data_IF_742646044895
#
_entry.id   IF_742646044895
#
_cell.length_a   1.000
_cell.length_b   1.000
_cell.length_c   1.000
_cell.angle_alpha   90.00
_cell.angle_beta   90.00
_cell.angle_gamma   90.00
#
_symmetry.space_group_name_H-M   'P 1'
#
loop_
_entity.id
_entity.type
_entity.pdbx_description
1 polymer ?
#
# COMPACT_ATOMS: atom_id res chain seq x y z
N UNK A 1 6.66 65.56 -60.14
CA UNK A 1 8.30 63.88 -59.75
C UNK A 1 7.87 63.44 -58.84
N UNK A 2 7.31 62.54 -58.98
CA UNK A 2 7.00 61.48 -57.89
C UNK A 2 7.88 60.16 -58.04
N UNK A 3 8.62 60.47 -56.89
CA UNK A 3 9.78 59.25 -56.32
C UNK A 3 9.07 58.09 -55.49
N UNK A 4 8.43 56.87 -56.29
CA UNK A 4 8.37 55.74 -55.27
C UNK A 4 9.35 55.35 -54.55
N UNK A 5 9.28 55.05 -53.29
CA UNK A 5 10.19 54.44 -52.17
C UNK A 5 9.51 53.20 -52.08
N UNK A 6 9.91 52.11 -52.38
CA UNK A 6 9.63 50.67 -52.08
C UNK A 6 10.18 50.31 -51.04
N UNK A 7 9.49 49.87 -50.09
CA UNK A 7 9.72 49.62 -48.87
C UNK A 7 9.74 47.68 -48.72
N UNK A 8 11.44 47.56 -48.53
CA UNK A 8 11.24 46.16 -48.61
C UNK A 8 10.85 45.84 -47.04
N UNK A 9 9.98 44.38 -47.21
CA UNK A 9 9.83 44.45 -45.92
C UNK A 9 10.70 42.84 -45.76
N UNK A 10 11.31 42.79 -45.12
CA UNK A 10 12.11 41.57 -45.10
C UNK A 10 11.75 40.97 -43.55
N UNK A 11 11.01 39.96 -44.00
CA UNK A 11 9.91 39.41 -42.21
C UNK A 11 11.17 38.56 -42.25
N UNK A 12 11.74 38.62 -40.89
CA UNK A 12 13.01 37.96 -40.35
C UNK A 12 11.48 36.58 -39.68
N UNK A 13 11.99 35.50 -39.78
CA UNK A 13 11.26 34.21 -39.43
C UNK A 13 12.08 33.54 -38.54
N UNK A 14 12.07 34.24 -36.94
CA UNK A 14 12.37 33.69 -36.42
C UNK A 14 11.92 32.26 -35.74
N UNK A 15 13.03 31.05 -36.32
CA UNK A 15 12.84 29.78 -36.39
C UNK A 15 13.00 29.34 -34.88
N UNK A 16 12.25 30.14 -33.79
CA UNK A 16 12.67 28.71 -32.58
C UNK A 16 12.42 27.76 -33.00
N UNK A 17 13.37 26.71 -32.98
CA UNK A 17 13.80 26.08 -32.63
C UNK A 17 13.78 25.55 -30.78
N UNK A 18 12.61 25.37 -30.54
CA UNK A 18 12.71 24.68 -29.25
C UNK A 18 13.82 23.93 -28.77
N UNK A 19 14.76 23.87 -28.84
CA UNK A 19 15.65 22.90 -27.65
C UNK A 19 14.67 22.30 -26.72
N UNK A 20 14.09 21.34 -26.72
CA UNK A 20 13.47 20.66 -25.85
C UNK A 20 15.13 20.02 -25.01
N UNK A 21 15.12 20.54 -24.07
CA UNK A 21 15.89 19.96 -23.58
C UNK A 21 15.88 18.94 -22.92
N UNK A 22 15.37 17.70 -23.13
CA UNK A 22 15.44 16.21 -22.36
C UNK A 22 15.89 16.58 -21.31
N UNK A 23 15.43 16.81 -20.43
CA UNK A 23 15.76 16.92 -18.37
C UNK A 23 16.52 15.70 -19.19
N UNK A 24 17.67 15.42 -18.57
CA UNK A 24 18.66 13.60 -18.71
C UNK A 24 17.60 13.44 -17.55
N UNK A 25 17.86 11.80 -17.80
CA UNK A 25 16.40 11.09 -16.76
C UNK A 25 17.71 11.16 -15.60
N UNK A 26 17.22 11.40 -14.38
CA UNK A 26 17.90 11.27 -13.08
C UNK A 26 17.84 9.57 -12.66
N UNK A 27 18.69 9.30 -12.57
CA UNK A 27 19.32 8.12 -11.88
C UNK A 27 17.69 7.63 -11.22
N UNK A 28 16.69 8.22 -10.24
CA UNK A 28 15.65 7.92 -10.05
C UNK A 28 15.07 7.45 -10.77
N UNK A 29 14.49 8.41 -11.63
CA UNK A 29 13.72 8.29 -12.68
C UNK A 29 13.92 6.84 -13.40
N UNK A 30 15.18 6.73 -13.98
CA UNK A 30 15.38 5.34 -14.55
C UNK A 30 15.53 4.20 -13.58
N UNK A 31 15.54 4.12 -12.63
CA UNK A 31 15.24 2.95 -11.83
C UNK A 31 13.73 3.33 -11.74
N UNK A 32 12.98 3.78 -11.29
CA UNK A 32 11.77 4.16 -11.47
C UNK A 32 11.26 3.17 -12.64
N UNK A 33 11.43 3.67 -14.01
CA UNK A 33 11.12 2.91 -14.99
C UNK A 33 11.85 1.53 -15.27
N UNK A 34 12.44 1.20 -14.89
CA UNK A 34 12.91 -0.02 -14.79
C UNK A 34 12.59 -0.96 -13.85
N UNK A 35 12.05 -0.64 -12.49
CA UNK A 35 10.86 -1.05 -11.49
C UNK A 35 9.61 -1.35 -11.75
N UNK A 36 8.84 -0.18 -12.72
CA UNK A 36 7.86 -0.55 -13.58
C UNK A 36 7.81 -1.53 -14.34
N UNK A 37 8.89 -1.75 -15.14
CA UNK A 37 8.80 -2.70 -16.12
C UNK A 37 9.23 -4.21 -15.37
N UNK A 38 9.64 -4.45 -14.34
CA UNK A 38 9.81 -5.35 -13.49
C UNK A 38 8.03 -5.73 -12.79
N UNK A 39 7.62 -4.58 -12.48
CA UNK A 39 6.49 -4.71 -12.16
C UNK A 39 5.31 -5.46 -13.18
N UNK A 40 5.52 -5.13 -14.14
CA UNK A 40 4.97 -5.24 -15.72
C UNK A 40 4.78 -7.05 -15.92
N UNK A 41 5.97 -7.29 -15.33
CA UNK A 41 6.23 -8.62 -15.46
C UNK A 41 5.64 -9.71 -14.76
N UNK A 42 5.50 -9.21 -13.26
CA UNK A 42 4.54 -9.92 -12.17
C UNK A 42 2.75 -9.88 -12.40
N UNK A 43 2.29 -9.26 -13.38
CA UNK A 43 0.97 -9.21 -13.65
C UNK A 43 0.66 -10.61 -14.04
N UNK A 44 -0.67 -11.01 -13.13
CA UNK A 44 -1.06 -11.95 -13.97
C UNK A 44 -2.43 -12.27 -15.10
N UNK A 45 -2.56 -13.21 -15.41
CA UNK A 45 -3.63 -13.18 -16.79
C UNK A 45 -5.12 -12.63 -16.32
N UNK A 46 -5.51 -12.74 -15.28
CA UNK A 46 -6.33 -11.77 -14.54
C UNK A 46 -6.60 -10.53 -14.56
N UNK A 47 -5.13 -9.72 -15.08
CA UNK A 47 -4.79 -8.43 -14.08
C UNK A 47 -4.54 -7.69 -13.42
N UNK A 48 -4.29 -9.09 -12.23
CA UNK A 48 -4.04 -8.77 -11.47
C UNK A 48 -2.41 -8.93 -11.07
N UNK A 49 -2.13 -8.49 -9.48
CA UNK A 49 -0.40 -8.80 -9.52
C UNK A 49 -0.22 -9.29 -7.79
N UNK A 50 0.83 -10.07 -7.65
CA UNK A 50 0.71 -10.96 -6.23
C UNK A 50 1.44 -9.67 -5.31
N UNK A 51 0.82 -10.03 -3.95
CA UNK A 51 1.52 -10.07 -2.75
C UNK A 51 2.61 -10.23 -2.61
N UNK A 52 2.56 -11.78 -2.44
CA UNK A 52 3.64 -12.56 -2.09
C UNK A 52 3.61 -14.23 -2.97
N UNK A 53 4.39 -14.44 -3.29
CA UNK A 53 4.58 -15.51 -4.34
C UNK A 53 4.32 -15.10 -5.65
N UNK A 54 3.22 -15.93 -6.49
CA UNK A 54 2.86 -15.88 -7.80
C UNK A 54 1.41 -15.20 -8.06
N UNK A 55 0.60 -15.73 -6.93
CA UNK A 55 -1.11 -15.30 -7.08
C UNK A 55 -1.20 -14.34 -6.95
N UNK A 56 -2.33 -13.60 -7.71
CA UNK A 56 -2.75 -12.54 -7.47
C UNK A 56 -3.68 -12.20 -6.10
N UNK A 57 -3.48 -11.46 -5.87
CA UNK A 57 -4.44 -10.59 -4.33
C UNK A 57 -4.57 -9.55 -5.03
N UNK A 58 -5.67 -8.83 -4.52
CA UNK A 58 -6.11 -7.12 -3.99
C UNK A 58 -5.20 -6.21 -3.44
N UNK A 59 -4.83 -7.03 -2.07
CA UNK A 59 -3.09 -6.05 -1.68
C UNK A 59 -2.52 -5.64 -2.27
N UNK A 60 -1.52 -6.86 -3.39
CA UNK A 60 -0.78 -6.56 -4.22
C UNK A 60 -1.13 -5.55 -5.68
N UNK A 61 -2.20 -6.52 -6.15
CA UNK A 61 -2.87 -5.50 -6.67
C UNK A 61 -2.92 -3.72 -6.75
N UNK A 62 -3.16 -3.34 -5.63
CA UNK A 62 -3.61 -2.39 -4.83
C UNK A 62 -2.24 -1.57 -5.01
N UNK A 63 -1.17 -2.26 -4.48
CA UNK A 63 0.55 -1.50 -3.96
C UNK A 63 0.72 -1.33 -5.61
N UNK A 64 0.90 -2.46 -6.39
CA UNK A 64 1.60 -2.05 -7.99
C UNK A 64 0.47 -1.09 -8.90
N UNK A 65 -0.68 -0.91 -8.50
CA UNK A 65 -1.47 0.41 -8.74
C UNK A 65 -1.15 1.77 -8.49
N UNK A 66 -0.44 1.64 -7.36
CA UNK A 66 -0.17 2.41 -6.65
C UNK A 66 1.32 2.96 -7.08
N UNK A 67 2.17 2.53 -7.42
CA UNK A 67 3.19 2.56 -8.01
C UNK A 67 3.44 2.95 -9.37
N UNK A 68 2.33 2.60 -9.97
CA UNK A 68 1.91 2.73 -11.38
C UNK A 68 1.80 4.02 -11.46
N UNK A 69 0.42 4.59 -10.47
CA UNK A 69 -0.24 6.15 -10.57
C UNK A 69 1.02 7.41 -10.17
N UNK A 70 1.54 6.42 -9.04
CA UNK A 70 3.06 7.83 -8.34
C UNK A 70 3.70 8.32 -9.46
N UNK A 71 4.04 7.05 -10.96
CA UNK A 71 4.79 7.27 -12.06
C UNK A 71 4.12 8.15 -13.21
N UNK A 72 2.66 8.51 -12.58
CA UNK A 72 2.02 8.99 -13.82
C UNK A 72 1.36 7.84 -14.90
N UNK A 73 1.48 6.72 -14.57
CA UNK A 73 1.01 5.80 -15.26
C UNK A 73 0.03 5.35 -15.28
N UNK A 74 -0.96 5.43 -16.09
CA UNK A 74 -2.66 4.68 -15.96
C UNK A 74 -2.25 3.35 -15.57
N UNK A 75 -3.21 2.95 -14.86
CA UNK A 75 -2.83 1.16 -14.19
C UNK A 75 -4.00 0.59 -15.49
N UNK A 76 -4.89 1.34 -15.71
CA UNK A 76 -6.37 0.62 -16.35
C UNK A 76 -5.71 -0.10 -17.49
N UNK A 77 -4.46 1.24 -18.12
CA UNK A 77 -3.43 0.90 -19.50
C UNK A 77 -2.83 -0.09 -19.15
N UNK A 78 -2.43 -0.67 -18.28
CA UNK A 78 -2.12 -2.06 -18.22
C UNK A 78 -2.33 -3.34 -18.27
N UNK A 79 -2.25 -4.12 -18.57
CA UNK A 79 -2.98 -4.97 -19.05
C UNK A 79 -2.21 -6.79 -19.33
N UNK A 80 -2.98 -7.33 -19.19
CA UNK A 80 -2.43 -9.27 -19.41
C UNK A 80 -3.35 -9.85 -19.74
N UNK A 81 -3.34 -10.84 -20.89
CA UNK A 81 -4.71 -11.82 -20.77
C UNK A 81 -6.13 -11.16 -21.24
N UNK A 82 -5.73 -9.68 -21.53
CA UNK A 82 -6.64 -8.52 -22.24
C UNK A 82 -7.68 -8.39 -20.43
N UNK A 83 -6.86 -8.31 -19.76
CA UNK A 83 -7.89 -7.47 -18.13
C UNK A 83 -6.63 -6.57 -17.72
N UNK A 84 -7.24 -5.75 -16.84
CA UNK A 84 -6.34 -4.34 -16.01
C UNK A 84 -6.40 -5.16 -14.69
N UNK A 85 -5.70 -4.52 -13.94
CA UNK A 85 -6.18 -4.45 -12.45
C UNK A 85 -6.97 -4.29 -12.17
N UNK A 86 -8.07 -2.82 -12.16
CA UNK A 86 -9.17 -2.70 -11.89
C UNK A 86 -10.16 -3.97 -12.43
N UNK A 87 -10.25 -4.65 -13.78
CA UNK A 87 -10.45 -5.52 -13.88
C UNK A 87 -11.15 -6.59 -13.30
N UNK A 88 -9.45 -7.16 -12.28
CA UNK A 88 -9.26 -7.62 -11.68
C UNK A 88 -9.85 -7.10 -10.20
N UNK A 89 -9.76 -5.85 -9.78
CA UNK A 89 -10.29 -4.74 -8.33
C UNK A 89 -12.34 -5.38 -8.20
N UNK A 90 -12.68 -4.84 -9.70
CA UNK A 90 -13.98 -5.36 -9.70
C UNK A 90 -14.68 -6.63 -9.51
N UNK A 91 -13.66 -7.35 -9.76
CA UNK A 91 -14.13 -9.03 -8.69
C UNK A 91 -14.01 -9.11 -6.99
N UNK A 92 -12.62 -8.51 -6.97
CA UNK A 92 -12.35 -8.81 -5.59
C UNK A 92 -12.74 -7.82 -4.72
N UNK A 93 -13.09 -6.67 -4.70
CA UNK A 93 -13.06 -5.24 -3.83
C UNK A 93 -13.77 -5.82 -2.78
N UNK A 94 -15.07 -6.25 -3.08
CA UNK A 94 -16.08 -6.48 -1.89
C UNK A 94 -15.69 -7.52 -0.86
N UNK A 95 -14.60 -8.62 -1.34
CA UNK A 95 -14.11 -9.55 0.06
C UNK A 95 -13.30 -8.81 0.48
N UNK A 96 -11.98 -8.17 -0.13
CA UNK A 96 -11.01 -7.28 0.31
C UNK A 96 -11.23 -6.20 1.58
N UNK A 97 -12.36 -5.26 1.56
CA UNK A 97 -12.31 -4.16 1.78
C UNK A 97 -13.70 -4.87 3.38
N UNK A 98 -13.19 -5.84 3.95
CA UNK A 98 -13.98 -6.28 4.99
C UNK A 98 -13.40 -6.05 5.94
N UNK A 99 -12.04 -5.39 6.28
CA UNK A 99 -11.64 -4.40 7.88
C UNK A 99 -11.03 -3.04 7.20
N UNK A 100 -11.04 -2.45 8.29
CA UNK A 100 -11.37 -0.83 8.28
C UNK A 100 -9.69 -0.48 7.27
N UNK A 101 -8.64 -1.14 7.85
CA UNK A 101 -7.43 -0.98 6.43
C UNK A 101 -7.84 -0.68 5.20
N UNK A 102 -7.81 -2.30 5.06
CA UNK A 102 -8.56 -2.76 3.60
C UNK A 102 -9.70 -1.61 2.99
N UNK A 103 -10.30 -1.36 3.27
CA UNK A 103 -11.42 -0.45 2.97
C UNK A 103 -10.90 1.10 2.66
N UNK A 104 -9.92 1.93 3.67
CA UNK A 104 -9.38 2.83 3.43
C UNK A 104 -8.57 2.80 2.36
N UNK A 105 -7.74 1.44 2.64
CA UNK A 105 -6.48 1.44 0.89
C UNK A 105 -6.85 1.49 -0.50
N UNK A 106 -8.09 0.96 -0.10
CA UNK A 106 -8.67 0.61 -2.02
C UNK A 106 -9.66 2.25 -1.90
N UNK A 107 -9.91 2.82 -1.19
CA UNK A 107 -10.52 4.06 -1.28
C UNK A 107 -9.44 4.94 -1.81
N UNK A 108 -8.26 4.83 -1.03
CA UNK A 108 -7.11 5.89 -2.19
C UNK A 108 -6.68 5.39 -3.46
N UNK A 109 -6.53 4.22 -3.53
CA UNK A 109 -5.90 3.85 -4.97
C UNK A 109 -7.08 4.03 -5.70
N UNK A 110 -8.53 3.58 -5.55
CA UNK A 110 -9.39 3.62 -6.48
C UNK A 110 -9.26 5.37 -7.13
N UNK A 111 -9.23 6.75 -5.92
CA UNK A 111 -9.01 7.73 -5.88
C UNK A 111 -7.81 8.06 -6.46
N UNK A 112 -6.61 7.28 -7.02
CA UNK A 112 -5.50 7.83 -7.25
C UNK A 112 -5.34 6.85 -8.68
N UNK A 113 -6.35 5.92 -9.09
CA UNK A 113 -6.15 5.28 -10.66
C UNK A 113 -7.02 6.38 -11.13
N UNK A 114 -7.95 6.87 -10.75
CA UNK A 114 -9.26 8.10 -11.29
C UNK A 114 -10.51 7.65 -11.48
N UNK A 115 -10.79 6.58 -10.75
CA UNK A 115 -11.89 5.88 -9.92
C UNK A 115 -12.58 6.56 -9.24
N UNK A 116 -13.78 6.25 -9.64
CA UNK A 116 -14.78 7.05 -8.14
C UNK A 116 -15.38 6.18 -6.90
N UNK A 117 -14.49 6.00 -6.04
CA UNK A 117 -14.87 4.98 -5.22
C UNK A 117 -16.42 4.97 -4.25
N UNK A 118 -17.42 5.81 -4.67
CA UNK A 118 -18.71 5.78 -4.25
C UNK A 118 -19.91 4.82 -5.50
N UNK A 119 -18.87 4.65 -6.70
CA UNK A 119 -19.24 3.73 -7.28
C UNK A 119 -17.96 2.85 -8.57
N UNK A 120 -17.65 1.88 -7.68
CA UNK A 120 -16.76 0.93 -8.01
C UNK A 120 -16.89 -0.28 -8.08
N UNK A 121 -17.36 -1.18 -9.55
CA UNK A 121 -18.44 -2.21 -8.89
C UNK A 121 -19.50 -2.64 -8.56
N UNK A 122 -20.32 -1.61 -8.53
CA UNK A 122 -21.52 -1.49 -7.84
C UNK A 122 -21.58 -1.55 -6.59
N UNK A 123 -20.65 -0.91 -5.83
CA UNK A 123 -20.50 -0.59 -4.13
C UNK A 123 -19.98 0.63 -4.06
N UNK A 124 -20.60 1.14 -2.76
CA UNK A 124 -20.21 2.59 -2.31
C UNK A 124 -19.28 2.26 -1.37
N UNK A 125 -17.53 2.23 -1.59
CA UNK A 125 -16.30 1.63 -0.46
C UNK A 125 -16.34 3.05 -0.01
N UNK A 126 -16.30 4.42 -0.08
CA UNK A 126 -16.54 4.87 0.96
C UNK A 126 -17.45 4.91 1.96
N UNK A 127 -18.30 4.65 1.89
CA UNK A 127 -20.00 4.26 2.85
C UNK A 127 -19.06 3.27 3.82
N UNK A 128 -18.79 2.34 3.09
CA UNK A 128 -18.11 1.04 3.78
C UNK A 128 -17.05 1.64 4.35
N UNK A 129 -15.86 2.23 4.14
CA UNK A 129 -14.80 2.88 4.91
C UNK A 129 -15.18 3.34 5.93
N UNK A 130 -16.31 4.43 5.66
CA UNK A 130 -16.75 5.28 6.86
C UNK A 130 -17.62 4.53 7.99
N UNK A 131 -18.39 3.39 7.49
CA UNK A 131 -18.80 2.32 8.99
C UNK A 131 -17.75 2.00 9.24
N UNK A 132 -16.82 2.15 9.44
CA UNK A 132 -15.79 1.41 10.72
C UNK A 132 -15.53 2.81 11.33
N UNK A 133 -15.51 4.11 11.43
CA UNK A 133 -15.59 4.78 12.07
C UNK A 133 -16.46 4.77 13.30
N UNK A 134 -16.25 5.03 14.30
CA UNK A 134 -16.60 5.74 15.79
C UNK A 134 -16.78 7.01 16.16
N UNK A 135 -17.43 7.55 15.78
CA UNK A 135 -18.12 8.77 16.15
C UNK A 135 -18.02 8.97 17.88
N UNK A 136 -18.59 8.52 18.60
CA UNK A 136 -17.99 8.60 20.12
C UNK A 136 -16.86 8.53 20.70
N UNK A 137 -16.15 7.87 20.33
CA UNK A 137 -14.34 7.78 20.50
C UNK A 137 -13.23 8.05 19.04
N UNK A 138 -13.83 8.56 18.17
CA UNK A 138 -13.27 8.91 17.14
C UNK A 138 -12.15 8.40 16.84
N UNK A 139 -12.33 6.72 16.70
CA UNK A 139 -11.31 5.81 16.41
C UNK A 139 -12.28 5.24 15.32
N UNK A 140 -11.04 4.94 14.45
CA UNK A 140 -11.16 4.61 13.17
C UNK A 140 -10.20 2.26 13.12
N UNK A 141 -11.59 1.68 12.85
CA UNK A 141 -10.71 0.23 13.03
C UNK A 141 -10.21 0.09 14.27
N UNK A 142 -9.41 -1.03 14.83
CA UNK A 142 -8.96 -0.82 15.34
C UNK A 142 -7.10 -1.15 15.83
N UNK A 143 -6.72 -0.69 14.38
CA UNK A 143 -5.26 -0.55 14.89
C UNK A 143 -4.82 0.88 14.46
N UNK A 144 -3.61 1.27 15.53
CA UNK A 144 -2.82 2.06 15.09
C UNK A 144 -2.84 2.70 13.18
N UNK A 145 -2.35 2.26 12.31
CA UNK A 145 -2.18 2.35 11.05
C UNK A 145 -3.89 2.20 10.43
N UNK A 146 -5.08 1.95 10.99
CA UNK A 146 -5.93 1.56 10.73
C UNK A 146 -6.36 3.66 10.74
N UNK A 147 -5.74 4.34 11.68
CA UNK A 147 -6.25 5.86 12.05
C UNK A 147 -5.83 6.72 11.17
N UNK A 148 -4.26 6.16 10.72
CA UNK A 148 -3.44 6.94 9.74
C UNK A 148 -4.50 7.06 8.15
N UNK A 149 -4.40 5.26 7.61
CA UNK A 149 -5.03 4.80 6.20
C UNK A 149 -6.28 5.81 6.44
N UNK A 150 -7.26 6.17 7.37
CA UNK A 150 -8.36 6.66 7.30
C UNK A 150 -8.26 8.41 6.62
N UNK A 151 -7.34 8.75 7.52
CA UNK A 151 -7.08 10.05 7.39
C UNK A 151 -6.61 10.43 5.75
N UNK A 152 -5.73 9.42 5.33
CA UNK A 152 -5.11 9.95 4.32
C UNK A 152 -6.58 9.09 3.36
N UNK A 153 -7.33 8.26 3.36
CA UNK A 153 -8.06 8.12 2.71
C UNK A 153 -9.53 9.40 2.26
N UNK A 154 -9.80 9.92 3.53
CA UNK A 154 -10.26 11.33 3.31
C UNK A 154 -9.41 12.10 2.35
N UNK A 155 -8.46 12.72 2.86
CA UNK A 155 -7.59 13.54 1.85
C UNK A 155 -7.67 13.39 1.04
N UNK A 156 -7.57 11.84 0.46
CA UNK A 156 -7.94 11.51 -1.41
C UNK A 156 -8.70 11.93 -1.40
N UNK A 157 -10.16 12.27 -1.04
CA UNK A 157 -11.67 12.23 -1.76
C UNK A 157 -11.65 13.94 -1.15
N UNK A 158 -10.53 14.45 -0.95
CA UNK A 158 -10.45 15.96 -0.47
C UNK A 158 -11.48 16.43 0.68
N UNK A 159 -11.78 15.84 1.55
CA UNK A 159 -12.88 15.58 2.49
C UNK A 159 -11.56 16.05 3.60
N UNK A 160 -12.24 17.20 5.05
CA UNK A 160 -11.95 17.39 6.23
C UNK A 160 -11.59 16.01 6.56
N UNK A 161 -10.91 15.85 7.56
CA UNK A 161 -10.73 14.59 8.80
C UNK A 161 -11.94 14.85 9.57
N UNK A 162 -12.45 13.92 10.27
CA UNK A 162 -13.36 13.80 11.38
C UNK A 162 -12.80 14.61 12.56
N UNK A 163 -13.72 15.11 12.91
CA UNK A 163 -13.86 15.84 14.40
C UNK A 163 -13.24 14.25 15.00
N UNK A 164 -11.97 14.92 16.50
CA UNK A 164 -10.93 14.09 16.63
C UNK A 164 -10.62 13.20 16.37
N UNK A 165 -10.34 12.75 14.87
CA UNK A 165 -9.59 11.26 14.41
C UNK A 165 -8.21 11.76 14.43
N UNK A 166 -8.09 13.38 14.07
CA UNK A 166 -6.45 13.67 14.02
C UNK A 166 -6.01 13.30 15.67
N UNK A 167 -6.54 13.85 16.64
CA UNK A 167 -6.45 14.17 17.64
C UNK A 167 -6.15 12.70 18.57
N UNK A 168 -6.75 11.57 18.24
CA UNK A 168 -6.44 10.30 18.10
C UNK A 168 -5.20 10.12 17.72
N UNK A 169 -4.84 10.20 16.44
CA UNK A 169 -3.79 9.42 15.70
C UNK A 169 -2.56 10.12 16.84
N UNK A 170 -2.94 11.42 16.95
CA UNK A 170 -1.72 12.17 18.03
C UNK A 170 -1.53 11.51 19.39
N UNK A 171 -2.52 11.25 19.65
CA UNK A 171 -2.78 10.52 20.93
C UNK A 171 -1.51 9.21 21.12
N UNK A 172 -1.81 8.67 19.97
CA UNK A 172 -1.31 7.11 19.79
C UNK A 172 0.02 6.95 19.75
N UNK A 173 0.74 8.80 19.90
CA UNK A 173 2.40 8.72 19.47
C UNK A 173 3.08 8.24 20.89
N UNK A 174 3.77 7.53 20.44
CA UNK A 174 4.79 6.97 21.76
C UNK A 174 5.64 7.77 22.66
N UNK A 175 6.07 8.05 23.69
CA UNK A 175 7.11 8.36 24.68
C UNK A 175 8.76 8.32 23.76
N UNK A 176 8.54 7.39 22.86
CA UNK A 176 9.62 7.18 21.76
C UNK A 176 9.96 7.96 20.80
N UNK A 177 8.49 9.31 20.36
CA UNK A 177 8.32 9.58 19.09
C UNK A 177 8.25 9.21 17.53
N UNK A 178 7.36 8.34 18.34
CA UNK A 178 7.31 7.05 17.04
C UNK A 178 5.54 6.88 17.01
N UNK A 179 5.35 5.54 16.15
CA UNK A 179 4.09 5.26 16.12
C UNK A 179 4.29 3.98 16.19
N UNK A 180 3.87 2.89 16.62
CA UNK A 180 3.55 1.20 16.24
C UNK A 180 2.67 0.88 15.18
N UNK A 181 2.72 -0.28 14.32
CA UNK A 181 1.44 -0.81 13.94
C UNK A 181 -0.01 -1.26 14.78
N UNK A 182 0.02 -1.61 15.65
CA UNK A 182 -0.67 -1.99 17.11
C UNK A 182 -0.06 -1.95 17.83
N UNK A 183 -1.01 -1.16 18.97
CA UNK A 183 -0.77 -1.35 21.05
C UNK A 183 -0.17 -2.11 21.04
N UNK A 184 1.37 -2.08 21.31
CA UNK A 184 2.14 -3.10 21.74
C UNK A 184 3.02 -3.81 21.33
N UNK A 185 3.20 -3.63 19.96
CA UNK A 185 3.94 -4.24 18.51
C UNK A 185 5.59 -3.24 19.23
N UNK A 186 5.45 -2.13 19.52
CA UNK A 186 6.76 -1.25 19.75
C UNK A 186 6.52 -0.50 18.21
N UNK A 187 7.69 0.45 18.54
CA UNK A 187 7.61 1.74 17.62
C UNK A 187 8.28 1.26 16.00
N UNK A 188 7.69 1.44 15.29
CA UNK A 188 8.68 0.65 13.97
C UNK A 188 8.75 2.73 12.70
N UNK A 189 9.51 1.90 11.83
CA UNK A 189 9.90 3.36 11.10
C UNK A 189 8.52 3.22 9.94
N UNK A 190 8.03 2.00 9.46
CA UNK A 190 7.08 2.83 8.65
C UNK A 190 5.28 2.54 8.74
N UNK A 191 5.05 2.43 10.55
CA UNK A 191 3.75 3.13 10.70
C UNK A 191 4.33 4.67 11.27
N UNK A 192 5.10 4.68 11.61
CA UNK A 192 5.93 6.52 12.02
C UNK A 192 5.76 7.25 10.42
N UNK A 193 6.34 6.61 9.33
CA UNK A 193 6.45 7.18 8.08
C UNK A 193 4.66 7.22 7.58
N UNK A 194 3.45 6.06 8.16
CA UNK A 194 2.36 6.63 7.77
C UNK A 194 1.72 7.31 8.33
N UNK A 195 2.06 7.35 9.97
CA UNK A 195 1.27 8.79 10.29
C UNK A 195 1.59 9.99 10.23
N UNK A 196 2.99 9.73 10.19
CA UNK A 196 3.34 11.31 9.61
C UNK A 196 3.09 12.17 8.45
N UNK A 197 2.88 10.72 7.21
CA UNK A 197 1.69 11.53 6.20
C UNK A 197 0.40 11.62 6.24
N UNK A 198 -0.32 10.91 7.21
CA UNK A 198 -1.55 11.43 7.25
C UNK A 198 -2.11 12.69 8.30
N UNK A 199 -1.20 12.86 9.40
CA UNK A 199 -1.19 14.08 9.75
C UNK A 199 -0.60 15.57 9.42
N UNK A 200 0.28 15.12 8.50
CA UNK A 200 0.62 16.46 7.72
C UNK A 200 -0.65 16.49 6.12
N UNK A 201 -1.37 15.52 5.90
CA UNK A 201 -2.42 15.34 4.89
C UNK A 201 -3.59 15.78 5.41
N UNK A 202 -4.01 15.41 6.78
CA UNK A 202 -4.95 15.94 7.58
C UNK A 202 -4.91 17.62 7.99
N UNK A 203 -3.51 18.26 7.39
CA UNK A 203 -3.37 19.40 7.62
C UNK A 203 -2.83 19.85 9.40
N UNK A 204 -2.29 19.26 10.06
CA UNK A 204 -1.40 19.57 10.96
C UNK A 204 -0.19 20.10 10.08
N UNK A 205 0.03 21.20 11.36
CA UNK A 205 1.16 21.95 10.82
C UNK A 205 2.83 21.25 10.87
N UNK A 206 3.72 21.60 9.96
CA UNK A 206 5.10 21.01 10.10
C UNK A 206 5.73 21.16 11.08
N UNK A 207 5.79 22.38 12.28
CA UNK A 207 6.36 22.62 13.67
C UNK A 207 4.89 22.23 14.68
N UNK A 208 4.26 21.07 14.01
CA UNK A 208 3.74 20.76 15.24
C UNK A 208 4.42 20.05 16.33
N UNK A 209 4.42 19.38 17.29
CA UNK A 209 4.94 18.62 18.25
C UNK A 209 5.08 17.46 17.75
N UNK A 210 4.06 16.93 17.46
CA UNK A 210 3.77 15.47 17.49
C UNK A 210 4.99 14.99 15.33
N UNK A 211 4.88 16.05 15.00
CA UNK A 211 5.02 16.16 13.48
C UNK A 211 6.98 16.55 13.58
N UNK A 212 7.03 17.13 14.99
CA UNK A 212 8.71 17.48 14.70
C UNK A 212 9.23 15.84 15.72
N UNK A 213 8.53 15.56 16.10
CA UNK A 213 9.21 14.47 17.07
C UNK A 213 9.44 12.86 15.90
N UNK A 214 8.35 13.11 15.30
CA UNK A 214 8.63 12.02 13.74
C UNK A 214 9.99 11.89 13.15
N UNK A 215 10.20 13.31 12.83
CA UNK A 215 11.07 14.01 12.26
C UNK A 215 12.15 13.50 13.04
N UNK A 216 12.37 13.80 14.36
CA UNK A 216 13.71 13.46 14.98
C UNK A 216 13.85 11.83 15.22
N UNK A 217 12.81 10.74 15.21
CA UNK A 217 12.90 9.85 15.80
C UNK A 217 13.41 8.89 14.89
N UNK A 218 13.15 9.40 13.21
CA UNK A 218 13.72 9.24 11.74
C UNK A 218 15.35 9.45 11.34
N UNK A 219 15.39 10.39 11.82
CA UNK A 219 16.91 11.14 12.48
C UNK A 219 17.64 9.76 13.14
N UNK A 220 17.36 9.79 14.58
CA UNK A 220 17.93 8.63 15.35
C UNK A 220 17.78 7.22 14.99
N UNK A 221 16.81 6.92 13.86
CA UNK A 221 17.02 5.64 13.26
C UNK A 221 17.76 5.79 11.98
N UNK A 222 18.16 6.43 11.51
CA UNK A 222 18.99 6.67 10.33
C UNK A 222 20.29 5.47 10.20
N UNK A 223 20.13 4.64 9.45
CA UNK A 223 21.74 4.27 9.41
C UNK A 223 22.95 4.89 8.88
N UNK A 224 24.14 4.47 8.86
CA UNK A 224 25.31 4.68 8.68
C UNK A 224 25.33 4.97 6.76
N UNK A 225 24.73 4.01 6.17
CA UNK A 225 24.66 3.82 4.83
C UNK A 225 23.62 4.95 4.27
N UNK A 226 23.13 5.51 4.91
CA UNK A 226 21.86 6.71 4.80
C UNK A 226 20.15 6.21 4.58
N UNK A 227 20.39 4.68 4.29
CA UNK A 227 19.19 3.99 4.81
C UNK A 227 18.47 3.85 6.07
N UNK A 228 17.45 3.09 6.17
CA UNK A 228 16.56 3.36 7.17
C UNK A 228 15.96 1.69 7.44
N UNK A 229 16.04 1.24 8.68
CA UNK A 229 15.48 -0.22 9.43
C UNK A 229 14.34 -0.25 9.69
N UNK A 230 13.54 -0.98 9.44
CA UNK A 230 11.97 -1.42 10.18
C UNK A 230 11.74 -1.08 11.46
N UNK A 231 12.47 -1.65 12.02
CA UNK A 231 13.31 -1.19 13.71
C UNK A 231 14.42 -1.14 13.86
N UNK A 232 15.07 -0.09 14.79
CA UNK A 232 16.01 0.54 15.18
C UNK A 232 16.25 -0.40 16.55
N UNK A 233 17.61 -0.51 16.86
CA UNK A 233 18.39 -1.05 16.10
C UNK A 233 18.51 -2.47 15.20
N UNK A 234 19.04 -2.16 13.93
CA UNK A 234 18.56 -2.93 12.62
C UNK A 234 19.02 -2.84 11.38
N UNK A 235 19.07 -3.52 10.19
CA UNK A 235 19.92 -3.55 9.25
C UNK A 235 18.88 -2.43 8.18
N UNK A 236 19.32 -1.55 7.29
CA UNK A 236 18.57 -0.91 6.37
C UNK A 236 17.93 -1.74 5.68
N UNK A 237 16.45 -1.95 5.18
CA UNK A 237 15.42 -2.07 3.82
C UNK A 237 15.10 -1.49 2.85
N UNK A 238 14.67 -1.92 1.96
CA UNK A 238 14.28 -1.59 0.87
C UNK A 238 12.85 -0.75 1.28
N UNK A 239 12.09 -1.14 1.80
CA UNK A 239 10.71 -0.49 2.44
C UNK A 239 10.85 0.25 3.14
N UNK A 240 11.34 0.14 4.22
CA UNK A 240 11.28 1.10 5.67
C UNK A 240 12.03 2.11 4.61
N UNK A 241 13.05 2.00 3.94
CA UNK A 241 13.65 3.56 3.50
C UNK A 241 13.13 4.02 2.50
N UNK A 242 11.86 3.57 1.43
CA UNK A 242 10.99 3.69 0.87
C UNK A 242 9.85 4.88 1.73
N UNK A 243 9.23 3.90 2.53
CA UNK A 243 8.39 4.73 3.46
C UNK A 243 9.14 6.01 4.44
N UNK A 244 10.27 6.43 4.85
CA UNK A 244 10.95 6.69 5.24
C UNK A 244 10.85 8.26 4.55
N UNK A 245 11.28 7.60 2.94
CA UNK A 245 12.02 8.81 2.11
C UNK A 245 10.55 9.55 1.58
N UNK A 246 9.16 8.91 1.04
CA UNK A 246 8.35 9.24 1.57
C UNK A 246 7.32 10.16 2.45
N UNK A 247 7.89 10.00 3.64
CA UNK A 247 7.51 10.84 4.69
C UNK A 247 8.28 12.08 5.44
N UNK A 248 9.54 12.04 5.19
CA UNK A 248 9.77 12.98 5.26
C UNK A 248 10.11 13.83 3.91
N UNK A 249 9.77 13.76 2.39
CA UNK A 249 9.48 14.55 1.38
C UNK A 249 8.12 15.13 1.55
N UNK A 250 6.89 14.48 2.19
CA UNK A 250 5.54 15.14 2.72
C UNK A 250 5.86 16.07 3.53
N UNK A 251 6.67 16.18 4.84
CA UNK A 251 7.11 16.84 5.30
C UNK A 251 8.22 18.65 4.98
N UNK A 252 8.76 18.23 3.67
CA UNK A 252 9.32 19.04 3.10
C UNK A 252 10.82 19.26 3.11
N UNK A 253 11.44 18.37 4.35
CA UNK A 253 12.76 18.20 4.24
C UNK A 253 13.48 18.08 2.99
N UNK A 254 14.67 18.51 3.07
CA UNK A 254 15.87 18.69 2.07
C UNK A 254 16.70 17.41 2.01
N UNK A 255 16.33 16.36 0.94
CA UNK A 255 16.93 14.80 1.01
C UNK A 255 18.45 15.06 0.25
N UNK A 256 18.28 15.97 -0.11
CA UNK A 256 19.69 16.30 -1.31
C UNK A 256 21.04 16.07 -0.37
N UNK A 257 21.95 15.64 -1.49
CA UNK A 257 23.38 15.86 -0.74
C UNK A 257 23.75 17.45 -0.07
N UNK A 258 24.62 16.61 1.01
CA UNK A 258 24.95 17.64 1.61
C UNK A 258 24.24 18.64 2.62
N UNK A 259 22.51 17.44 2.68
CA UNK A 259 21.67 17.79 3.26
C UNK A 259 21.33 17.77 4.69
N UNK A 260 20.70 17.63 5.23
CA UNK A 260 20.32 17.28 6.93
C UNK A 260 20.21 15.66 7.39
N UNK A 261 20.02 14.82 5.81
CA UNK A 261 19.68 13.65 6.12
C UNK A 261 20.73 12.82 5.18
N UNK A 262 21.68 13.02 4.83
CA UNK A 262 23.21 12.56 4.86
C UNK A 262 23.93 12.16 5.39
N UNK A 263 24.21 10.87 5.65
CA UNK A 263 24.81 9.58 6.79
C UNK A 263 26.14 9.23 5.63
N UNK A 264 27.33 9.64 6.24
CA UNK A 264 28.52 9.28 5.50
C UNK A 264 28.65 9.62 4.39
N UNK A 265 28.31 10.43 3.95
CA UNK A 265 28.19 11.04 2.22
C UNK A 265 26.78 10.15 1.03
N UNK A 266 26.21 9.58 1.92
CA UNK A 266 25.12 8.58 1.63
C UNK A 266 23.63 10.12 1.62
N UNK A 267 22.84 9.66 0.92
CA UNK A 267 21.26 10.35 1.04
C UNK A 267 20.74 8.96 0.59
N UNK A 268 19.24 9.56 1.41
CA UNK A 268 18.22 8.29 1.56
C UNK A 268 18.08 7.83 0.26
N UNK A 269 18.24 8.42 -1.09
CA UNK A 269 17.64 8.35 -2.44
C UNK A 269 18.71 7.67 -2.67
N UNK A 270 20.09 7.72 -2.42
CA UNK A 270 21.06 6.69 -2.68
C UNK A 270 21.39 5.17 -2.04
N UNK A 271 21.02 5.73 -0.55
CA UNK A 271 20.50 4.22 -0.08
C UNK A 271 19.44 3.50 -0.53
N UNK A 272 18.07 4.09 -1.24
CA UNK A 272 17.39 3.83 -1.80
C UNK A 272 17.49 2.66 -2.82
N UNK A 273 18.56 3.41 -4.03
CA UNK A 273 19.06 2.76 -5.06
C UNK A 273 19.99 1.97 -4.85
N UNK A 274 20.63 2.07 -3.75
CA UNK A 274 21.32 0.43 -3.62
C UNK A 274 21.00 -1.10 -3.24
N UNK A 275 19.57 -1.03 -3.17
CA UNK A 275 18.77 -2.18 -3.20
C UNK A 275 18.50 -2.74 -4.22
N UNK A 276 18.83 -1.71 -5.28
CA UNK A 276 18.35 -2.33 -6.37
C UNK A 276 18.87 -3.05 -7.38
N UNK A 277 18.42 -4.42 -7.89
CA UNK A 277 18.80 -5.58 -9.11
C UNK A 277 18.65 -4.55 -10.28
N UNK A 278 20.30 -4.49 -10.66
CA UNK A 278 20.15 -3.58 -11.85
C UNK A 278 20.35 -4.41 -13.51
N UNK A 279 19.88 -5.85 -13.14
CA UNK A 279 19.44 -6.54 -14.35
C UNK A 279 17.88 -6.77 -14.05
N UNK A 280 17.35 -7.14 -13.42
CA UNK A 280 15.95 -7.10 -13.25
C UNK A 280 15.03 -6.02 -13.16
N UNK A 281 15.47 -4.83 -12.69
CA UNK A 281 15.39 -3.48 -12.02
C UNK A 281 14.26 -3.78 -11.14
N UNK A 282 14.14 -4.82 -10.41
CA UNK A 282 13.27 -4.96 -8.98
C UNK A 282 14.28 -4.29 -7.52
N UNK A 283 13.42 -4.14 -6.74
CA UNK A 283 14.07 -4.16 -5.35
C UNK A 283 13.60 -4.97 -4.66
N UNK A 284 15.30 -5.24 -4.21
CA UNK A 284 15.67 -6.24 -3.03
C UNK A 284 15.15 -6.57 -1.67
N UNK A 285 14.65 -7.26 -1.33
CA UNK A 285 14.23 -7.50 0.38
C UNK A 285 15.19 -9.13 0.71
N UNK A 286 16.12 -9.04 2.05
CA UNK A 286 16.83 -10.06 2.12
C UNK A 286 17.87 -10.42 0.95
N UNK A 287 18.09 -10.13 0.48
CA UNK A 287 19.05 -10.12 -1.25
C UNK A 287 18.40 -11.20 -2.70
N UNK A 288 17.01 -11.05 -2.52
CA UNK A 288 16.27 -11.47 -3.63
C UNK A 288 14.92 -10.52 -3.91
N UNK A 289 14.92 -10.69 -5.64
CA UNK A 289 14.18 -9.45 -5.95
C UNK A 289 12.75 -9.67 -5.00
N UNK A 290 12.18 -9.15 -4.93
CA UNK A 290 10.84 -8.78 -4.30
C UNK A 290 9.87 -7.61 -4.83
N UNK A 291 8.76 -8.29 -4.89
CA UNK A 291 7.90 -7.69 -5.61
C UNK A 291 7.03 -6.29 -4.86
N UNK A 292 7.23 -6.71 -3.45
CA UNK A 292 6.75 -5.60 -2.50
C UNK A 292 7.56 -4.46 -2.45
N UNK A 293 8.98 -4.81 -2.00
CA UNK A 293 9.56 -4.11 -2.16
C UNK A 293 9.75 -2.98 -3.68
N UNK A 294 9.27 -4.05 -4.44
CA UNK A 294 9.58 -3.05 -5.47
C UNK A 294 8.30 -2.04 -5.71
N UNK A 295 6.64 -2.40 -5.33
CA UNK A 295 5.72 -1.09 -5.24
C UNK A 295 6.29 -0.15 -4.72
N UNK A 296 6.54 -0.48 -3.41
CA UNK A 296 7.25 0.46 -2.23
C UNK A 296 7.99 1.93 -2.85
N UNK A 297 9.54 0.98 -3.58
CA UNK A 297 10.09 2.09 -4.12
C UNK A 297 9.48 2.85 -5.10
N UNK A 298 8.93 2.59 -5.85
CA UNK A 298 8.17 3.38 -6.82
C UNK A 298 8.12 4.66 -6.27
N UNK A 299 6.73 5.03 -5.78
CA UNK A 299 6.74 6.18 -5.04
C UNK A 299 7.63 6.75 -4.65
N UNK A 300 8.54 6.31 -3.85
CA UNK A 300 9.48 6.78 -2.80
C UNK A 300 10.82 7.65 -4.12
N UNK A 301 10.91 6.66 -5.26
CA UNK A 301 11.62 7.43 -6.37
C UNK A 301 10.78 8.40 -7.32
N UNK A 302 9.69 8.72 -7.29
CA UNK A 302 9.10 9.26 -7.85
C UNK A 302 8.90 10.86 -6.76
N UNK A 303 8.97 10.92 -5.90
CA UNK A 303 9.14 11.89 -4.49
C UNK A 303 7.52 12.08 -4.41
N UNK A 304 6.70 10.98 -4.37
CA UNK A 304 5.20 10.88 -4.77
C UNK A 304 5.11 9.94 -3.05
N UNK A 305 4.55 11.50 -2.02
CA UNK A 305 3.84 10.89 -0.84
C UNK A 305 2.75 9.99 -1.27
N UNK A 306 2.15 9.06 0.10
CA UNK A 306 1.04 8.27 0.13
C UNK A 306 -0.27 9.87 0.00
N UNK A 307 -0.39 10.63 -0.22
CA UNK A 307 -1.16 11.90 -0.49
C UNK A 307 -1.10 12.27 -2.04
N UNK A 308 -1.13 11.64 -3.26
CA UNK A 308 -1.30 11.08 -4.10
C UNK A 308 -2.34 12.40 -4.66
N UNK A 309 -2.17 13.73 -5.79
CA UNK A 309 -2.83 14.23 -5.90
C UNK A 309 -3.85 13.14 -6.45
N UNK A 310 -5.68 13.39 -7.00
CA UNK A 310 -6.30 12.62 -7.36
C UNK A 310 -5.77 13.06 -8.77
N UNK A 311 -5.46 11.60 -10.19
CA UNK A 311 -5.56 11.86 -11.15
C UNK A 311 -6.38 12.43 -11.74
N UNK A 312 -6.33 13.61 -12.25
CA UNK A 312 -7.64 14.45 -13.41
C UNK A 312 -8.08 13.32 -13.58
N UNK A 313 -9.83 13.14 -13.68
CA UNK A 313 -10.78 12.81 -13.86
C UNK A 313 -10.33 12.63 -15.61
N UNK A 314 -9.93 11.52 -15.94
CA UNK A 314 -10.12 11.16 -17.78
C UNK A 314 -11.37 11.03 -17.71
N UNK A 315 -12.16 11.55 -18.16
CA UNK A 315 -13.57 10.94 -18.56
C UNK A 315 -14.02 9.68 -19.27
N UNK A 316 -13.16 8.19 -18.56
CA UNK A 316 -13.84 7.39 -19.73
C UNK A 316 -14.54 6.66 -18.21
N UNK A 317 -15.75 6.58 -18.17
CA UNK A 317 -16.03 5.22 -17.77
C UNK A 317 -16.18 3.85 -17.50
N UNK A 318 -14.87 3.54 -16.83
CA UNK A 318 -14.25 1.88 -17.45
C UNK A 318 -15.56 1.48 -16.94
N UNK A 319 -16.23 0.64 -18.62
CA UNK A 319 -17.40 0.18 -18.93
C UNK A 319 -17.68 -0.97 -17.80
N UNK A 320 -18.56 -0.42 -17.06
CA UNK A 320 -18.71 -1.54 -16.27
C UNK A 320 -19.88 -2.90 -16.89
N UNK A 321 -18.51 -3.90 -16.93
CA UNK A 321 -19.29 -5.55 -17.14
C UNK A 321 -20.95 -5.36 -16.49
N UNK A 322 -21.50 -5.07 -17.20
CA UNK A 322 -22.79 -5.39 -16.67
C UNK A 322 -22.72 -7.34 -16.45
N UNK A 323 -23.14 -7.79 -15.57
CA UNK A 323 -22.80 -9.18 -15.34
C UNK A 323 -23.81 -9.78 -16.73
N UNK A 324 -23.68 -10.47 -17.34
CA UNK A 324 -24.68 -11.45 -18.11
C UNK A 324 -25.26 -11.87 -17.41
N UNK A 325 -26.51 -11.50 -17.37
CA UNK A 325 -27.64 -12.35 -17.01
C UNK A 325 -27.58 -13.64 -17.39
N UNK A 326 -27.70 -14.73 -17.13
CA UNK A 326 -27.49 -15.51 -17.67
C UNK A 326 -28.94 -15.78 -17.40
N UNK A 327 -29.07 -16.17 -19.45
CA UNK A 327 -30.79 -16.41 -19.59
C UNK A 327 -31.28 -17.56 -18.81
N UNK A 328 -32.31 -17.06 -17.98
CA UNK A 328 -32.85 -17.93 -17.24
C UNK A 328 -33.83 -18.73 -17.87
N UNK A 329 -33.62 -19.75 -18.32
CA UNK A 329 -34.36 -20.70 -19.07
C UNK A 329 -35.76 -21.13 -18.76
N UNK A 330 -36.52 -20.27 -20.05
CA UNK A 330 -38.21 -20.59 -20.10
C UNK A 330 -38.41 -21.39 -19.62
N UNK A 331 -39.30 -21.92 -18.56
CA UNK A 331 -39.83 -23.28 -18.06
C UNK A 331 -41.30 -23.58 -19.50
N UNK A 332 -40.55 -24.40 -19.89
CA UNK A 332 -41.46 -24.70 -21.49
C UNK A 332 -42.54 -25.58 -20.66
N UNK A 333 -43.55 -24.89 -20.64
CA UNK A 333 -45.48 -25.28 -20.50
C UNK A 333 -45.45 -26.77 -21.06
N UNK A 334 -45.43 -28.14 -19.94
CA UNK A 334 -46.23 -29.19 -20.67
C UNK A 334 -47.18 -29.68 -19.49
N UNK A 335 -48.45 -29.39 -19.88
CA UNK A 335 -49.61 -29.92 -19.01
C UNK A 335 -49.47 -31.16 -19.57
N UNK A 336 -49.89 -32.40 -18.83
CA UNK A 336 -50.47 -33.12 -18.77
C UNK A 336 -50.78 -34.01 -17.13
N UNK A 337 -52.20 -34.03 -16.64
CA UNK A 337 -52.91 -34.25 -15.31
C UNK A 337 -52.56 -35.86 -15.43
N UNK A 338 -51.77 -36.89 -14.38
CA UNK A 338 -52.15 -37.96 -13.99
C UNK A 338 -53.27 -38.02 -12.62
N UNK A 339 -53.41 -38.72 -12.16
CA UNK A 339 -55.05 -39.29 -10.72
C UNK A 339 -54.51 -39.13 -9.48
N UNK A 340 -55.12 -38.85 -8.54
CA UNK A 340 -55.10 -39.12 -7.32
C UNK A 340 -54.78 -40.11 -6.86
N UNK A 341 -54.02 -40.45 -6.17
CA UNK A 341 -54.02 -41.53 -5.40
C UNK A 341 -53.92 -41.66 -3.35
N UNK A 342 -54.52 -42.46 -2.92
CA UNK A 342 -55.04 -41.93 -1.41
C UNK A 342 -54.05 -41.31 -0.15
N UNK A 343 -54.15 -41.02 0.32
CA UNK A 343 -53.69 -40.33 1.91
C UNK A 343 -53.55 -41.78 2.67
N UNK A 344 -52.11 -42.23 3.23
CA UNK A 344 -52.30 -42.94 4.73
C UNK A 344 -51.36 -42.44 5.79
N UNK A 345 -51.83 -42.61 7.04
CA UNK A 345 -51.37 -41.31 7.84
C UNK A 345 -50.10 -41.74 8.55
N UNK A 346 -49.49 -40.47 8.92
CA UNK A 346 -48.18 -40.72 9.33
C UNK A 346 -48.10 -41.01 10.94
N UNK A 347 -47.05 -41.87 11.51
CA UNK A 347 -47.28 -42.09 13.09
C UNK A 347 -46.55 -40.90 13.75
N UNK A 348 -47.13 -40.26 14.56
CA UNK A 348 -46.36 -39.15 15.51
C UNK A 348 -45.04 -39.52 16.14
N UNK A 349 -44.39 -38.48 16.43
CA UNK A 349 -43.37 -38.07 17.12
C UNK A 349 -43.28 -39.09 18.70
N UNK A 350 -41.69 -39.35 18.47
CA UNK A 350 -40.80 -39.95 19.45
C UNK A 350 -40.34 -38.83 20.77
N UNK A 351 -40.31 -38.72 21.73
CA UNK A 351 -39.09 -37.63 22.48
C UNK A 351 -38.48 -37.80 22.25
N UNK A 352 -37.63 -36.77 22.30
CA UNK A 352 -35.79 -36.79 22.44
C UNK A 352 -35.80 -36.14 23.73
N UNK A 353 -34.87 -37.28 24.43
CA UNK A 353 -34.08 -36.99 26.09
C UNK A 353 -32.87 -35.58 25.36
N UNK A 354 -33.26 -34.26 26.74
CA UNK A 354 -32.21 -33.49 27.10
C UNK A 354 -31.20 -33.81 26.87
N UNK A 355 -30.13 -33.54 26.33
CA UNK A 355 -28.62 -33.19 26.64
C UNK A 355 -28.61 -31.97 27.33
N UNK A 356 -27.47 -31.73 28.27
CA UNK A 356 -27.09 -31.04 29.42
C UNK A 356 -25.90 -29.95 28.67
N UNK A 357 -26.20 -28.83 28.73
CA UNK A 357 -25.35 -28.19 28.55
C UNK A 357 -24.05 -28.07 28.68
N UNK A 358 -23.07 -28.04 27.64
CA UNK A 358 -21.71 -28.23 27.72
C UNK A 358 -21.05 -26.81 28.17
N UNK A 359 -20.04 -27.06 28.50
CA UNK A 359 -19.39 -25.95 29.13
C UNK A 359 -18.65 -24.82 28.77
N UNK A 360 -18.99 -23.79 28.19
CA UNK A 360 -18.34 -22.77 27.17
C UNK A 360 -16.86 -22.51 27.60
N UNK A 361 -15.95 -22.94 27.06
CA UNK A 361 -14.70 -22.11 27.01
C UNK A 361 -14.53 -21.59 26.41
N UNK A 362 -13.70 -20.08 26.84
CA UNK A 362 -13.55 -19.41 26.14
C UNK A 362 -13.13 -18.73 24.84
N UNK A 363 -13.47 -18.18 24.80
CA UNK A 363 -13.00 -17.59 23.26
C UNK A 363 -11.70 -17.58 22.92
N UNK A 364 -11.34 -18.83 22.18
CA UNK A 364 -9.56 -18.67 21.75
C UNK A 364 -9.63 -16.97 21.02
N UNK A 365 -8.76 -16.65 21.56
CA UNK A 365 -8.18 -15.74 20.21
C UNK A 365 -7.68 -15.92 18.56
N UNK A 366 -8.86 -15.58 18.41
CA UNK A 366 -8.72 -15.52 16.75
C UNK A 366 -7.34 -14.45 16.57
N UNK A 367 -6.18 -15.27 15.85
CA UNK A 367 -5.56 -14.74 15.18
C UNK A 367 -5.85 -13.47 14.10
N UNK A 368 -5.44 -12.30 13.89
CA UNK A 368 -5.94 -11.87 12.87
C UNK A 368 -5.02 -12.04 11.70
N UNK A 369 -6.18 -12.55 11.03
CA UNK A 369 -5.67 -13.08 9.45
C UNK A 369 -5.99 -11.58 8.78
N UNK A 370 -4.57 -11.59 8.26
CA UNK A 370 -4.12 -10.13 7.23
C UNK A 370 -4.56 -8.98 7.55
N UNK A 371 -3.16 -9.05 8.45
CA UNK A 371 -2.67 -7.46 8.56
C UNK A 371 -2.88 -7.25 7.39
N UNK A 372 -2.80 -5.22 7.05
CA UNK A 372 -2.31 -5.03 5.49
C UNK A 372 -0.79 -4.94 5.31
N UNK A 373 -0.16 -5.96 5.41
CA UNK A 373 1.16 -6.86 4.96
C UNK A 373 1.33 -5.65 3.92
N UNK A 374 0.49 -5.56 3.20
CA UNK A 374 1.35 -4.57 1.84
C UNK A 374 1.71 -2.93 2.25
N UNK A 375 0.97 -2.11 3.31
CA UNK A 375 1.65 -0.68 3.21
C UNK A 375 2.21 -0.58 4.60
N UNK A 376 2.64 -2.28 5.50
CA UNK A 376 3.15 -2.09 6.86
C UNK A 376 4.85 -3.19 6.96
N UNK A 377 4.52 -4.34 6.34
CA UNK A 377 5.16 -5.20 7.16
C UNK A 377 6.04 -5.85 5.83
N UNK A 378 7.11 -4.83 5.49
CA UNK A 378 8.53 -5.57 5.16
C UNK A 378 9.04 -5.92 5.53
N UNK A 379 9.22 -6.58 6.81
CA UNK A 379 10.27 -7.29 7.52
C UNK A 379 9.33 -8.84 7.77
N UNK A 380 8.46 -9.22 7.44
CA UNK A 380 8.06 -10.60 7.17
C UNK A 380 8.19 -11.69 6.40
N UNK A 381 9.31 -12.20 5.86
CA UNK A 381 9.18 -13.11 4.60
C UNK A 381 8.42 -14.44 5.01
N UNK A 382 7.87 -14.44 4.34
CA UNK A 382 6.85 -16.48 3.95
C UNK A 382 6.48 -17.10 5.46
N UNK A 383 5.62 -16.88 5.91
CA UNK A 383 4.76 -17.86 6.43
C UNK A 383 4.43 -17.79 7.58
N UNK A 384 2.65 -17.49 7.83
CA UNK A 384 1.99 -17.51 9.20
C UNK A 384 2.84 -17.40 10.43
N UNK A 385 3.52 -17.64 10.79
CA UNK A 385 3.69 -17.60 12.53
C UNK A 385 3.66 -16.40 12.99
N UNK A 386 3.49 -16.70 14.12
CA UNK A 386 2.82 -15.16 15.08
C UNK A 386 4.52 -14.50 15.26
N UNK A 387 4.32 -13.57 16.02
CA UNK A 387 5.62 -12.35 16.03
C UNK A 387 6.70 -13.07 17.02
N UNK A 388 5.65 -13.80 17.83
CA UNK A 388 6.67 -14.46 19.21
C UNK A 388 7.29 -15.40 18.66
N UNK A 389 7.19 -16.64 17.54
CA UNK A 389 7.92 -17.50 17.03
C UNK A 389 8.95 -17.44 16.44
N UNK A 390 8.86 -15.81 15.74
CA UNK A 390 10.35 -15.21 14.54
C UNK A 390 11.28 -14.47 15.80
N UNK A 391 10.92 -13.87 16.96
CA UNK A 391 11.52 -13.45 18.02
C UNK A 391 12.44 -14.81 18.49
N UNK A 392 12.02 -15.98 18.69
CA UNK A 392 12.47 -16.76 19.29
C UNK A 392 13.62 -17.46 18.31
N UNK A 393 13.36 -17.32 16.85
CA UNK A 393 14.47 -18.18 15.90
C UNK A 393 15.39 -16.94 15.40
N UNK A 394 15.11 -15.73 16.00
CA UNK A 394 16.29 -15.20 15.47
C UNK A 394 17.51 -15.13 17.26
N UNK A 395 16.84 -15.34 18.01
CA UNK A 395 17.43 -15.34 19.00
C UNK A 395 18.38 -16.86 19.26
N UNK A 396 17.71 -17.92 18.40
CA UNK A 396 18.17 -19.31 18.10
C UNK A 396 19.32 -18.92 17.34
N UNK A 397 18.97 -18.38 16.01
CA UNK A 397 20.62 -18.20 15.13
C UNK A 397 21.30 -17.22 15.82
N UNK A 398 21.58 -16.32 16.56
CA UNK A 398 22.66 -15.57 17.47
C UNK A 398 23.24 -16.93 18.27
N UNK A 399 22.52 -17.61 19.01
CA UNK A 399 23.53 -18.68 19.91
C UNK A 399 23.87 -19.77 19.34
N UNK A 400 23.88 -20.47 17.87
CA UNK A 400 24.38 -20.93 16.93
C UNK A 400 25.49 -20.83 16.41
N UNK A 401 25.84 -19.28 16.25
CA UNK A 401 27.01 -18.56 14.99
C UNK A 401 27.67 -18.13 16.24
N UNK A 402 27.82 -17.71 17.16
CA UNK A 402 28.43 -17.44 18.46
C UNK A 402 29.14 -19.04 19.25
N UNK A 403 28.83 -20.09 19.31
CA UNK A 403 28.93 -21.18 19.22
C UNK A 403 29.74 -22.11 18.26
N UNK A 404 30.00 -21.40 16.98
CA UNK A 404 30.95 -22.06 16.10
C UNK A 404 32.13 -20.98 16.05
N UNK A 405 32.22 -19.94 16.56
CA UNK A 405 33.55 -18.68 16.75
C UNK A 405 34.28 -19.79 18.13
N UNK A 406 33.79 -20.52 18.73
CA UNK A 406 34.40 -20.72 20.04
C UNK A 406 35.32 -22.23 19.82
N UNK A 407 35.07 -23.14 19.04
CA UNK A 407 35.70 -24.07 18.20
C UNK A 407 36.79 -24.60 17.61
N UNK A 408 37.32 -23.00 16.87
CA UNK A 408 38.54 -22.71 16.16
C UNK A 408 39.67 -22.39 16.51
N UNK A 409 39.94 -22.50 17.86
CA UNK A 409 40.95 -21.97 18.73
C UNK A 409 42.03 -22.68 19.45
N UNK A 410 41.74 -24.11 19.52
CA UNK A 410 41.95 -25.34 20.31
C UNK A 410 42.47 -26.25 19.42
N UNK A 411 43.38 -25.62 18.31
CA UNK A 411 44.03 -26.98 17.85
C UNK A 411 45.30 -26.43 17.47
N UNK A 412 46.48 -25.53 17.67
CA UNK A 412 48.21 -25.87 17.67
C UNK A 412 48.67 -25.42 19.04
N UNK A 413 48.91 -26.91 19.40
CA UNK A 413 50.41 -27.00 19.55
C UNK A 413 50.41 -28.27 20.06
#
# INVERSE_FOLDING_TARGET
>A
MSRRIIALLLAFACVFAGATTSLGATPQHDAASQALDYIRTLQNADGGFPAYGSDSSAGGTLDAMLAFAAAGVDPDGVTKGGHSPLDYLATQSDAYATSADHAAKLVIVLKAAGQDPHDFAGADYVAKMESFYDGATHVYGVQVIDQALYLLARKSLGLAPRSGAVSVLESKQQAGSCWEYSDGFGCDTNSTAMALQALLGAGVSKSDGAVQAAIAYFKASQNGDGGFPYVAPGDSDADSTAFVLQAIVAAGENIDAGGPWEKAGVTPMQALLAFRDTATGAFMYGGEDNAYATYQAVPALMLQPLLLPPKAATATPHATHTPVRTATRTPETTSTPLPAVDATPSPGPTPVSAVLPATIAPPGTVAPADAPRALVSAGQGAGAETPAVAMALLLVGVVCVGSAATIGFVRRR
#
